data_IF_540523615226
#
_entry.id   IF_540523615226
#
_cell.length_a   1.000
_cell.length_b   1.000
_cell.length_c   1.000
_cell.angle_alpha   90.00
_cell.angle_beta   90.00
_cell.angle_gamma   90.00
#
_symmetry.space_group_name_H-M   'P 1'
#
loop_
_entity.id
_entity.type
_entity.pdbx_description
1 polymer ?
#
# COMPACT_ATOMS: atom_id res chain seq x y z
N UNK A 1 -1.36 15.76 -3.06
CA UNK A 1 -1.43 16.10 -4.12
C UNK A 1 -0.72 15.19 -4.87
N UNK A 2 0.29 14.72 -4.52
CA UNK A 2 1.58 14.30 -5.65
C UNK A 2 1.18 12.76 -5.65
N UNK A 3 0.28 11.97 -4.48
CA UNK A 3 0.03 10.39 -4.20
C UNK A 3 -0.53 9.77 -5.39
N UNK A 4 -2.06 11.36 -5.39
CA UNK A 4 -2.74 10.17 -6.80
C UNK A 4 -1.77 10.72 -8.13
N UNK A 5 -1.32 11.67 -8.37
CA UNK A 5 -0.43 11.65 -9.49
C UNK A 5 0.40 10.64 -9.66
N UNK A 6 1.20 10.23 -8.93
CA UNK A 6 2.35 9.12 -8.73
C UNK A 6 1.37 7.77 -9.07
N UNK A 7 0.50 7.57 -8.22
CA UNK A 7 -0.51 6.46 -8.53
C UNK A 7 -0.94 5.83 -10.19
N UNK A 8 -1.40 7.40 -10.95
CA UNK A 8 -2.20 7.67 -12.17
C UNK A 8 -0.67 7.36 -13.02
N UNK A 9 0.83 7.56 -12.75
CA UNK A 9 1.34 7.57 -13.65
C UNK A 9 1.60 8.60 -14.26
N UNK A 10 0.90 9.84 -13.46
CA UNK A 10 1.41 11.02 -14.44
C UNK A 10 2.10 11.38 -13.32
N UNK A 11 3.22 12.09 -14.91
CA UNK A 11 4.15 13.13 -14.17
C UNK A 11 4.27 14.53 -13.67
N UNK A 12 3.74 14.73 -12.79
CA UNK A 12 3.82 16.15 -12.18
C UNK A 12 4.56 16.85 -13.42
N UNK A 13 3.65 17.86 -13.43
CA UNK A 13 4.67 19.11 -14.10
C UNK A 13 5.09 19.89 -14.01
N UNK A 14 5.77 19.80 -12.55
CA UNK A 14 6.34 20.18 -11.26
C UNK A 14 7.99 19.44 -10.76
N UNK A 15 7.34 18.19 -10.67
CA UNK A 15 8.87 17.14 -10.68
C UNK A 15 9.88 16.88 -10.98
N UNK A 16 10.83 17.50 -11.20
CA UNK A 16 11.94 16.44 -12.47
C UNK A 16 12.76 15.98 -10.95
N UNK A 17 12.20 15.64 -9.43
CA UNK A 17 12.69 15.09 -8.66
C UNK A 17 13.01 13.75 -9.39
N UNK A 18 14.49 13.44 -9.56
CA UNK A 18 14.68 11.64 -9.61
C UNK A 18 14.43 11.04 -7.92
N UNK A 19 13.54 9.81 -8.40
CA UNK A 19 13.47 8.66 -7.40
C UNK A 19 14.76 8.89 -6.51
N UNK A 20 13.79 9.20 -5.27
CA UNK A 20 15.65 9.34 -4.70
C UNK A 20 15.76 7.92 -3.71
N UNK A 21 16.81 7.98 -3.95
CA UNK A 21 17.83 6.00 -3.70
C UNK A 21 17.39 5.69 -1.81
N UNK A 22 17.43 4.59 -1.44
CA UNK A 22 16.83 4.21 -0.36
C UNK A 22 17.84 4.98 0.75
N UNK A 23 16.96 5.12 1.82
CA UNK A 23 17.85 5.90 2.69
C UNK A 23 19.18 4.67 3.66
N UNK A 24 18.51 3.81 3.41
CA UNK A 24 19.41 2.48 3.97
C UNK A 24 19.73 1.46 2.73
N UNK A 25 20.67 1.10 2.44
CA UNK A 25 21.00 -0.43 1.32
C UNK A 25 19.99 -0.97 2.06
N UNK A 26 19.64 -1.94 0.78
CA UNK A 26 18.39 -2.68 0.78
C UNK A 26 19.58 -4.37 1.14
N UNK A 27 19.01 -5.34 1.91
CA UNK A 27 20.00 -6.47 1.47
C UNK A 27 19.32 -7.16 0.49
N UNK A 28 20.20 -7.70 -0.35
CA UNK A 28 20.38 -8.47 -1.05
C UNK A 28 19.96 -9.92 -1.00
N UNK A 29 18.91 -10.40 -1.48
CA UNK A 29 17.92 -11.94 -1.13
C UNK A 29 18.83 -12.95 -1.72
N UNK A 30 20.00 -12.78 -2.59
CA UNK A 30 20.56 -13.93 -3.15
C UNK A 30 21.88 -14.15 -1.75
N UNK A 31 21.72 -13.40 -1.07
CA UNK A 31 23.13 -12.98 0.38
C UNK A 31 22.45 -13.25 1.42
N UNK A 32 21.06 -13.11 1.74
CA UNK A 32 20.50 -13.19 2.89
C UNK A 32 21.14 -14.16 3.48
N UNK A 33 20.97 -14.32 5.22
CA UNK A 33 21.10 -15.52 6.44
C UNK A 33 19.90 -15.72 5.47
N UNK A 34 19.60 -17.51 5.51
CA UNK A 34 18.76 -18.39 4.99
C UNK A 34 17.40 -18.17 5.49
N UNK A 35 16.76 -17.76 6.57
CA UNK A 35 15.88 -17.76 7.50
C UNK A 35 15.18 -16.24 7.15
N UNK A 36 16.26 -15.32 6.96
CA UNK A 36 15.61 -14.26 6.11
C UNK A 36 14.89 -14.70 4.48
N UNK A 37 15.95 -15.07 3.63
CA UNK A 37 15.99 -15.61 2.61
C UNK A 37 14.64 -16.57 2.15
N UNK A 38 14.55 -17.38 3.13
CA UNK A 38 12.89 -18.26 3.11
C UNK A 38 11.74 -16.65 3.30
N UNK A 39 11.78 -16.21 4.15
CA UNK A 39 10.77 -15.22 3.97
C UNK A 39 10.37 -14.34 2.80
N UNK A 40 11.83 -14.05 2.22
CA UNK A 40 11.84 -13.39 1.20
C UNK A 40 11.17 -13.78 -0.14
N UNK A 41 11.73 -15.22 -0.44
CA UNK A 41 11.18 -15.82 -1.40
C UNK A 41 9.72 -15.75 -1.17
N UNK A 42 9.02 -16.27 -0.07
CA UNK A 42 7.09 -16.40 0.05
C UNK A 42 6.57 -15.35 -0.16
N UNK A 43 7.57 -13.82 0.29
CA UNK A 43 7.09 -12.79 -0.12
C UNK A 43 6.99 -12.99 -1.86
N UNK A 44 7.56 -12.47 -2.35
CA UNK A 44 8.02 -12.68 -4.23
C UNK A 44 6.99 -13.51 -4.45
N UNK A 45 6.88 -14.75 -4.09
CA UNK A 45 5.59 -15.59 -4.56
C UNK A 45 4.82 -15.20 -4.35
N UNK A 46 4.36 -14.62 -3.00
CA UNK A 46 3.01 -14.45 -2.69
C UNK A 46 2.46 -13.43 -3.56
N UNK A 47 3.49 -12.52 -4.05
CA UNK A 47 2.97 -11.00 -4.69
C UNK A 47 3.17 -11.09 -6.52
N UNK A 48 3.62 -12.59 -6.64
CA UNK A 48 4.00 -12.83 -8.00
C UNK A 48 4.84 -11.85 -8.58
N UNK A 49 5.93 -11.34 -7.74
CA UNK A 49 7.19 -10.45 -8.48
C UNK A 49 8.28 -11.06 -8.82
N UNK A 50 9.31 -10.06 -9.54
CA UNK A 50 10.46 -11.02 -9.62
C UNK A 50 11.53 -10.52 -8.47
N UNK A 51 11.04 -9.84 -7.90
CA UNK A 51 12.10 -9.86 -6.80
C UNK A 51 10.95 -9.59 -5.64
N UNK A 52 11.70 -9.66 -4.40
CA UNK A 52 10.95 -9.50 -2.52
C UNK A 52 10.58 -7.93 -3.30
N UNK A 53 9.47 -7.10 -2.29
CA UNK A 53 9.07 -6.01 -1.76
C UNK A 53 10.52 -5.07 -1.51
N UNK A 54 10.67 -3.99 -2.27
CA UNK A 54 11.60 -3.14 -1.72
C UNK A 54 11.61 -2.71 0.13
N UNK A 55 10.63 -2.67 0.54
CA UNK A 55 9.87 -2.58 2.11
C UNK A 55 10.52 -4.06 2.37
N UNK A 56 10.25 -5.23 2.23
CA UNK A 56 10.71 -6.59 2.92
C UNK A 56 12.30 -6.16 2.90
N UNK A 57 12.46 -5.82 1.72
CA UNK A 57 14.65 -5.73 1.93
C UNK A 57 14.89 -4.91 2.75
N UNK A 58 14.32 -3.72 3.10
CA UNK A 58 14.72 -2.73 4.17
C UNK A 58 14.91 -3.39 5.42
N UNK A 59 13.66 -4.09 5.68
CA UNK A 59 13.20 -4.65 7.27
C UNK A 59 14.25 -5.65 7.44
N UNK A 60 14.75 -6.55 6.18
CA UNK A 60 15.71 -7.83 6.58
C UNK A 60 16.93 -6.84 7.31
N UNK A 61 17.02 -6.05 7.79
CA UNK A 61 18.51 -5.60 8.00
C UNK A 61 17.85 -6.19 9.93
N UNK A 62 16.18 -6.75 10.47
CA UNK A 62 16.24 -7.10 11.80
C UNK A 62 14.89 -8.06 11.33
N UNK A 63 15.88 -9.52 11.47
CA UNK A 63 15.29 -10.33 10.96
C UNK A 63 13.59 -10.98 11.41
N UNK A 64 13.99 -10.53 12.86
CA UNK A 64 12.76 -10.70 14.22
C UNK A 64 11.23 -9.83 13.31
N UNK A 65 11.98 -8.60 13.25
CA UNK A 65 10.78 -7.92 12.59
C UNK A 65 10.42 -8.25 11.22
N UNK A 66 11.17 -8.60 10.70
CA UNK A 66 10.37 -9.09 9.18
C UNK A 66 9.43 -10.22 9.24
N UNK A 67 10.05 -11.51 10.41
CA UNK A 67 9.50 -12.40 10.91
C UNK A 67 7.91 -12.01 10.57
N UNK A 68 7.98 -11.02 11.84
CA UNK A 68 6.50 -10.57 12.47
C UNK A 68 5.53 -9.82 11.67
N UNK A 69 6.71 -8.94 10.79
CA UNK A 69 5.46 -8.43 9.98
C UNK A 69 4.96 -8.73 8.82
N UNK A 70 6.04 -10.00 8.65
CA UNK A 70 5.38 -10.99 7.42
C UNK A 70 4.16 -11.76 7.46
N UNK A 71 4.53 -12.46 8.88
CA UNK A 71 3.00 -13.03 9.36
C UNK A 71 1.95 -12.13 9.67
N UNK A 72 2.09 -11.27 9.66
CA UNK A 72 1.14 -10.04 9.62
C UNK A 72 0.36 -9.78 8.66
N UNK A 73 1.19 -10.07 7.37
CA UNK A 73 0.55 -9.28 5.98
C UNK A 73 0.12 -10.72 5.78
N UNK A 74 0.18 -11.71 5.89
CA UNK A 74 0.28 -13.07 5.26
C UNK A 74 -1.43 -12.78 5.83
N UNK A 75 -1.28 -12.90 7.18
CA UNK A 75 -2.80 -12.84 7.95
C UNK A 75 -3.83 -11.72 7.17
N UNK A 76 -3.38 -10.79 7.29
CA UNK A 76 -4.24 -9.36 6.76
C UNK A 76 -4.72 -9.94 5.46
N UNK A 77 -3.74 -10.53 4.28
CA UNK A 77 -4.46 -10.56 3.01
C UNK A 77 -4.95 -11.61 2.46
N UNK A 78 -4.52 -12.65 3.88
CA UNK A 78 -5.46 -13.91 3.34
C UNK A 78 -6.74 -13.73 2.88
N UNK A 79 -7.96 -14.65 2.17
CA UNK A 79 -9.10 -14.47 2.18
C UNK A 79 -9.95 -15.07 3.37
N UNK A 80 -10.50 -14.21 3.50
CA UNK A 80 -11.31 -13.79 5.05
C UNK A 80 -13.05 -13.43 4.29
N UNK A 81 -13.89 -12.68 5.27
CA UNK A 81 -14.98 -11.94 5.44
C UNK A 81 -14.84 -11.37 4.19
N UNK A 82 -13.79 -10.47 4.01
CA UNK A 82 -13.50 -9.80 2.62
C UNK A 82 -12.28 -10.45 1.91
N UNK A 83 -12.56 -10.49 0.33
CA UNK A 83 -11.85 -11.33 -0.66
C UNK A 83 -10.39 -10.21 -0.53
N UNK A 84 -9.30 -10.76 -0.95
CA UNK A 84 -7.77 -10.23 -1.39
C UNK A 84 -7.91 -8.79 -1.84
N UNK A 85 -8.89 -8.68 -3.21
CA UNK A 85 -9.31 -7.72 -4.04
C UNK A 85 -9.83 -6.59 -3.35
N UNK A 86 -10.71 -7.01 -2.56
CA UNK A 86 -11.67 -5.73 -1.67
C UNK A 86 -10.11 -5.11 -0.72
N UNK A 87 -9.62 -6.08 -0.04
CA UNK A 87 -8.24 -5.58 0.88
C UNK A 87 -7.22 -4.84 0.05
N UNK A 88 -6.86 -5.48 -1.17
CA UNK A 88 -5.65 -4.17 -1.60
C UNK A 88 -6.54 -3.08 -2.16
N UNK A 89 -8.07 -3.11 -2.52
CA UNK A 89 -8.35 -1.27 -2.50
C UNK A 89 -8.33 -0.64 -1.13
N UNK A 90 -8.73 -1.28 -0.69
CA UNK A 90 -8.48 -0.65 1.37
C UNK A 90 -6.82 -0.11 1.33
N UNK A 91 -6.49 -0.63 1.05
CA UNK A 91 -4.81 -0.93 1.21
C UNK A 91 -3.98 0.90 0.46
N UNK A 92 -4.45 0.87 -1.33
CA UNK A 92 -4.72 1.70 -2.11
C UNK A 92 -5.25 2.71 -1.69
N UNK A 93 -6.43 3.03 -1.05
CA UNK A 93 -7.20 3.99 -0.66
C UNK A 93 -6.54 4.40 0.56
N UNK A 94 -5.74 3.93 1.45
CA UNK A 94 -5.81 4.29 2.54
C UNK A 94 -3.95 4.72 2.11
N UNK A 95 -2.97 3.94 1.61
CA UNK A 95 -1.91 4.66 0.58
C UNK A 95 -1.95 6.11 0.18
N UNK A 96 -3.19 6.55 -0.64
CA UNK A 96 -3.42 7.51 -1.19
C UNK A 96 -3.80 8.88 0.11
N UNK A 97 -4.89 8.26 1.10
CA UNK A 97 -4.49 9.21 1.72
C UNK A 97 -3.81 9.56 2.79
N UNK A 98 -2.78 9.11 2.95
CA UNK A 98 -1.45 8.64 3.80
C UNK A 98 -0.32 9.84 2.91
N UNK A 99 -0.55 9.81 1.68
CA UNK A 99 0.54 10.33 0.54
C UNK A 99 1.59 9.45 0.50
N UNK A 100 1.57 8.01 0.26
CA UNK A 100 2.50 6.95 0.30
C UNK A 100 2.32 6.84 -0.98
N UNK A 101 3.32 7.18 -2.00
CA UNK A 101 3.27 6.68 -3.64
C UNK A 101 4.11 5.39 -3.18
N UNK A 102 4.80 5.09 -2.91
CA UNK A 102 5.20 3.23 -2.59
C UNK A 102 4.20 2.67 -2.58
N UNK A 103 3.21 2.99 -1.58
CA UNK A 103 2.07 2.31 -1.10
C UNK A 103 0.87 2.23 -2.25
N UNK A 104 0.75 3.19 -2.60
CA UNK A 104 -0.28 3.74 -3.97
C UNK A 104 0.03 2.58 -5.04
N UNK A 105 1.29 2.68 -5.39
CA UNK A 105 2.27 2.07 -6.61
C UNK A 105 2.28 0.70 -6.50
N UNK A 106 2.38 0.38 -4.87
CA UNK A 106 2.37 -1.14 -4.56
C UNK A 106 0.85 -1.80 -4.93
N UNK A 107 -0.15 -1.58 -4.05
CA UNK A 107 -1.76 -1.95 -4.20
C UNK A 107 -2.03 -1.47 -5.27
N UNK A 108 -1.80 -0.32 -6.23
CA UNK A 108 -2.37 -0.54 -7.49
C UNK A 108 -2.14 -2.00 -8.40
N UNK A 109 -0.74 -2.04 -8.05
CA UNK A 109 -0.19 -3.39 -9.17
C UNK A 109 -1.12 -4.50 -8.55
N UNK A 110 -1.38 -4.70 -6.88
CA UNK A 110 -1.74 -5.85 -6.76
C UNK A 110 -3.36 -5.70 -7.26
N UNK A 111 -4.03 -5.07 -7.12
CA UNK A 111 -5.51 -4.76 -7.52
C UNK A 111 -5.53 -5.04 -9.28
N UNK A 112 -4.64 -4.19 -10.23
CA UNK A 112 -4.42 -5.06 -11.68
C UNK A 112 -4.27 -6.60 -11.70
N UNK A 113 -3.10 -6.87 -10.88
CA UNK A 113 -2.94 -8.50 -10.95
C UNK A 113 -4.22 -9.26 -10.34
N UNK A 114 -4.90 -8.73 -9.97
CA UNK A 114 -6.14 -9.40 -9.47
C UNK A 114 -7.20 -9.38 -10.05
N UNK A 115 -6.93 -8.49 -11.34
CA UNK A 115 -8.11 -8.40 -12.23
C UNK A 115 -9.11 -7.41 -12.01
N UNK A 116 -8.83 -6.19 -11.22
CA UNK A 116 -9.29 -5.00 -11.14
C UNK A 116 -9.05 -4.06 -12.42
N UNK A 117 -10.16 -3.86 -13.18
CA UNK A 117 -10.32 -2.93 -13.66
C UNK A 117 -9.85 -1.42 -13.96
N UNK A 118 -9.81 -0.93 -15.19
CA UNK A 118 -9.00 0.62 -14.69
C UNK A 118 -10.40 1.67 -14.48
N UNK A 119 -11.58 1.14 -14.92
CA UNK A 119 -12.90 1.41 -14.08
C UNK A 119 -12.75 1.42 -12.51
N UNK A 120 -12.75 0.53 -12.26
CA UNK A 120 -12.68 0.12 -10.76
C UNK A 120 -12.07 0.81 -10.19
N UNK A 121 -10.34 1.44 -10.44
CA UNK A 121 -9.56 2.03 -9.65
C UNK A 121 -9.58 3.24 -9.77
N UNK A 122 -10.18 3.84 -10.99
CA UNK A 122 -11.13 5.47 -10.92
C UNK A 122 -12.18 5.14 -9.86
N UNK A 123 -13.15 4.35 -9.71
CA UNK A 123 -14.09 4.46 -8.66
C UNK A 123 -13.58 4.73 -7.34
N UNK A 124 -12.61 3.38 -6.84
CA UNK A 124 -12.09 3.63 -5.28
C UNK A 124 -10.86 5.08 -5.63
N UNK A 125 -10.48 5.95 -6.49
CA UNK A 125 -10.02 6.81 -6.20
C UNK A 125 -11.26 8.02 -6.31
N UNK A 126 -12.35 7.81 -6.48
CA UNK A 126 -13.58 8.42 -6.96
C UNK A 126 -14.03 8.88 -4.98
N UNK A 127 -14.48 7.55 -4.77
CA UNK A 127 -14.15 7.49 -2.80
C UNK A 127 -13.53 7.98 -2.08
N UNK A 128 -12.52 7.88 -2.77
CA UNK A 128 -11.21 8.25 -1.56
C UNK A 128 -10.86 9.89 -1.61
N UNK A 129 -10.69 10.57 -2.79
CA UNK A 129 -11.35 11.81 -2.89
C UNK A 129 -12.09 12.41 -2.30
N UNK A 130 -13.73 12.12 -2.46
CA UNK A 130 -15.06 12.52 -1.86
C UNK A 130 -14.79 12.33 -0.11
N UNK A 131 -14.44 11.22 0.11
CA UNK A 131 -14.24 11.61 1.75
C UNK A 131 -13.18 12.44 2.32
N UNK A 132 -12.03 11.96 1.90
CA UNK A 132 -10.75 13.14 2.19
C UNK A 132 -11.51 14.65 1.71
N UNK A 133 -12.35 15.15 1.17
CA UNK A 133 -12.47 16.53 1.18
C UNK A 133 -13.77 16.61 2.26
N UNK A 134 -14.80 15.55 2.43
CA UNK A 134 -16.00 15.28 3.44
C UNK A 134 -15.51 15.45 5.00
N UNK A 135 -14.40 14.97 4.86
CA UNK A 135 -13.97 14.69 6.22
C UNK A 135 -13.03 16.38 6.73
N UNK A 136 -12.59 16.79 5.96
CA UNK A 136 -11.97 18.19 5.84
C UNK A 136 -12.96 19.24 6.42
N UNK A 137 -14.15 19.09 5.92
CA UNK A 137 -15.65 20.10 5.88
C UNK A 137 -16.18 19.68 7.30
N UNK A 138 -16.12 18.19 7.65
CA UNK A 138 -16.84 17.98 8.88
C UNK A 138 -16.01 18.48 9.72
N UNK A 139 -14.59 18.45 10.13
CA UNK A 139 -13.63 18.56 11.22
C UNK A 139 -13.96 20.16 11.43
N UNK A 140 -13.74 20.74 10.30
CA UNK A 140 -13.27 22.27 10.13
C UNK A 140 -14.80 22.89 10.86
N UNK A 141 -15.74 21.99 10.90
CA UNK A 141 -16.88 23.00 11.16
C UNK A 141 -17.23 21.86 12.64
N UNK A 142 -16.67 21.33 12.67
CA UNK A 142 -16.75 20.83 13.89
C UNK A 142 -18.53 20.28 14.38
N UNK A 143 -19.24 19.60 13.32
CA UNK A 143 -19.70 18.88 12.99
C UNK A 143 -20.01 17.50 14.01
N UNK A 144 -21.09 17.37 14.61
CA UNK A 144 -21.27 16.31 15.24
C UNK A 144 -21.85 15.16 14.36
N UNK A 145 -21.27 13.82 14.77
CA UNK A 145 -22.19 12.71 14.07
C UNK A 145 -23.63 12.74 13.64
N UNK A 146 -23.96 12.69 12.72
CA UNK A 146 -25.62 12.26 12.55
C UNK A 146 -26.48 11.18 13.66
N UNK A 147 -25.65 10.22 13.89
CA UNK A 147 -26.12 8.68 14.34
C UNK A 147 -25.21 8.94 16.04
N UNK A 148 -25.99 9.38 17.09
CA UNK A 148 -25.47 9.54 18.22
C UNK A 148 -26.19 8.23 18.37
N UNK A 149 -25.60 7.04 19.10
CA UNK A 149 -26.05 5.68 19.87
C UNK A 149 -26.96 6.66 21.00
N UNK A 150 -27.80 6.85 21.22
CA UNK A 150 -28.71 6.78 22.15
C UNK A 150 -28.24 5.88 23.36
N UNK A 151 -28.44 6.38 25.02
CA UNK A 151 -27.76 5.78 26.10
C UNK A 151 -28.55 4.53 26.28
#
# INVERSE_FOLDING_TARGET
MNALADSLGLAPEFSGEPRRAPLIPLVDPLTAAPEVGLILEEARAFFAMEWPPAVLLAMAHDPGYLADYWLAVKGIFADGALDRLTKEVMAFAASVTAGSGYGADFHLREMRRLGASERAVIEALEVTQLFNGFTKIADTLRLTPDFNPRP
#
